data_IF_974358713857
#
_entry.id   IF_974358713857
#
_cell.length_a   1.000
_cell.length_b   1.000
_cell.length_c   1.000
_cell.angle_alpha   90.00
_cell.angle_beta   90.00
_cell.angle_gamma   90.00
#
_symmetry.space_group_name_H-M   'P 1'
#
loop_
_entity.id
_entity.type
_entity.pdbx_description
1 polymer ?
#
# COMPACT_ATOMS: atom_id res chain seq x y z
N UNK A 1 -3.99 7.20 15.27
CA UNK A 1 -4.22 5.93 15.32
C UNK A 1 -2.37 4.42 15.40
N UNK A 2 -2.55 3.43 15.87
CA UNK A 2 -1.01 2.71 15.89
C UNK A 2 -1.71 1.27 14.97
N UNK A 3 -0.51 1.18 13.90
CA UNK A 3 -0.96 -0.20 13.56
C UNK A 3 0.82 -0.70 13.27
N UNK A 4 0.71 -1.90 14.02
CA UNK A 4 2.22 -2.54 14.18
C UNK A 4 2.32 -3.53 12.55
N UNK A 5 3.79 -3.85 13.01
CA UNK A 5 3.95 -4.91 11.40
C UNK A 5 4.64 -6.35 12.35
N UNK A 6 4.78 -7.33 11.33
CA UNK A 6 5.09 -8.62 11.84
C UNK A 6 6.50 -8.70 12.75
N UNK A 7 7.54 -7.48 12.28
CA UNK A 7 8.35 -7.27 12.84
C UNK A 7 9.11 -6.49 14.46
N UNK A 8 7.41 -6.55 14.74
CA UNK A 8 7.09 -5.85 16.35
C UNK A 8 7.59 -4.43 16.13
N UNK A 9 7.40 -3.96 14.64
CA UNK A 9 7.45 -2.07 14.45
C UNK A 9 5.86 -1.59 14.38
N UNK A 10 5.76 -0.34 15.02
CA UNK A 10 4.95 0.12 15.22
C UNK A 10 4.65 1.46 14.28
N UNK A 11 3.60 1.79 13.81
CA UNK A 11 3.53 2.96 13.16
C UNK A 11 2.69 3.89 13.81
N UNK A 12 2.81 4.50 14.96
CA UNK A 12 1.63 5.57 15.82
C UNK A 12 1.74 6.99 15.29
N UNK A 13 0.59 7.22 14.57
CA UNK A 13 0.67 8.79 14.12
C UNK A 13 -0.73 9.04 14.00
N UNK A 14 -0.53 10.41 13.31
CA UNK A 14 -1.92 11.05 12.44
C UNK A 14 -2.18 10.39 11.04
N UNK A 15 -3.49 9.88 10.53
CA UNK A 15 -3.47 9.49 9.14
C UNK A 15 -4.64 10.25 8.84
N UNK A 16 -4.87 10.03 7.61
CA UNK A 16 -5.94 10.07 6.67
C UNK A 16 -6.95 9.22 6.86
N UNK A 17 -8.01 9.48 6.60
CA UNK A 17 -8.98 7.78 6.27
C UNK A 17 -9.94 8.13 5.85
N UNK A 18 -10.58 7.02 5.17
CA UNK A 18 -11.64 7.03 4.01
C UNK A 18 -12.33 5.79 3.91
N UNK A 19 -14.01 6.27 4.30
CA UNK A 19 -14.49 5.41 4.51
C UNK A 19 -14.61 4.36 3.17
N UNK A 20 -14.32 3.05 2.69
CA UNK A 20 -14.11 2.73 1.27
C UNK A 20 -14.92 1.30 1.74
N UNK A 21 -15.57 1.18 0.17
CA UNK A 21 -16.70 0.33 -0.02
C UNK A 21 -15.72 -1.17 -1.28
N UNK A 22 -15.63 -2.52 -0.81
CA UNK A 22 -14.66 -2.65 -1.78
C UNK A 22 -15.11 -3.57 -2.56
N UNK A 23 -14.41 -4.33 -3.97
CA UNK A 23 -15.00 -4.71 -4.67
C UNK A 23 -16.60 -6.15 -4.21
N UNK A 24 -16.51 -6.77 -3.10
CA UNK A 24 -17.34 -7.42 -2.68
C UNK A 24 -18.63 -6.64 -1.98
N UNK A 25 -18.39 -5.52 -1.67
CA UNK A 25 -19.21 -4.82 -1.36
C UNK A 25 -19.28 -4.14 0.57
N UNK A 26 -18.15 -4.95 0.81
CA UNK A 26 -17.70 -4.77 2.64
C UNK A 26 -16.99 -3.49 2.59
N UNK A 27 -17.83 -3.07 3.78
CA UNK A 27 -17.41 -1.59 4.14
C UNK A 27 -16.36 -1.77 5.34
N UNK A 28 -15.03 -0.83 5.17
CA UNK A 28 -14.12 -0.62 5.46
C UNK A 28 -13.21 0.44 5.63
N UNK A 29 -12.18 0.95 6.83
CA UNK A 29 -11.74 2.12 6.74
C UNK A 29 -10.68 1.89 6.29
N UNK A 30 -10.24 2.34 5.32
CA UNK A 30 -8.87 2.50 4.55
C UNK A 30 -7.95 3.81 5.32
N UNK A 31 -7.05 3.73 6.17
CA UNK A 31 -6.19 5.15 6.65
C UNK A 31 -4.79 5.32 6.05
N UNK A 32 -4.00 6.11 5.69
CA UNK A 32 -2.90 6.27 4.43
C UNK A 32 -2.17 6.97 5.95
N UNK A 33 -0.79 7.29 6.02
CA UNK A 33 -0.33 8.34 6.60
C UNK A 33 1.41 8.02 5.94
N UNK A 34 2.44 8.61 6.73
CA UNK A 34 3.67 8.86 5.80
C UNK A 34 4.22 8.46 7.55
N UNK A 35 5.47 8.10 7.29
CA UNK A 35 6.70 7.75 8.02
C UNK A 35 7.89 7.97 8.03
N UNK A 36 8.85 8.49 8.83
CA UNK A 36 10.12 8.39 8.54
C UNK A 36 11.24 7.08 9.15
N UNK A 37 11.92 5.93 8.64
CA UNK A 37 12.72 5.79 9.10
C UNK A 37 13.90 5.55 9.64
N UNK A 38 14.48 5.95 10.35
CA UNK A 38 15.89 6.08 10.56
C UNK A 38 17.23 5.08 11.08
N UNK A 39 18.29 4.95 9.97
CA UNK A 39 19.64 3.86 10.99
C UNK A 39 19.62 3.80 12.77
N UNK A 40 19.62 5.41 12.68
CA UNK A 40 20.52 5.69 13.76
C UNK A 40 19.40 5.31 15.01
N UNK A 41 17.90 4.71 15.23
CA UNK A 41 17.52 4.20 16.59
C UNK A 41 17.36 3.12 16.47
N UNK A 42 18.12 2.47 17.64
CA UNK A 42 18.22 1.40 18.38
C UNK A 42 19.74 -0.15 17.42
N UNK A 43 20.67 0.82 17.28
CA UNK A 43 21.57 0.07 16.31
C UNK A 43 21.36 -1.04 15.29
N UNK A 44 20.11 -0.67 14.59
CA UNK A 44 19.78 -1.29 13.77
C UNK A 44 20.17 -1.74 12.29
N UNK A 45 20.77 -2.41 11.62
CA UNK A 45 21.66 -2.61 10.23
C UNK A 45 21.12 -2.02 9.44
N UNK A 46 19.55 -1.59 9.47
CA UNK A 46 18.70 -0.92 8.02
C UNK A 46 19.14 0.39 7.86
N UNK A 47 19.20 0.67 7.00
CA UNK A 47 19.52 2.29 6.08
C UNK A 47 18.24 2.77 6.30
N UNK A 48 17.95 4.71 6.50
CA UNK A 48 16.69 5.16 6.31
C UNK A 48 16.13 4.88 5.26
N UNK A 49 14.44 5.40 5.35
CA UNK A 49 13.23 5.64 4.24
C UNK A 49 12.45 5.74 4.49
N UNK A 50 11.52 6.25 3.97
CA UNK A 50 10.17 6.61 3.89
C UNK A 50 8.94 5.74 3.89
N UNK A 51 8.05 5.53 4.33
CA UNK A 51 7.05 4.35 4.07
C UNK A 51 5.75 5.06 4.29
N UNK A 52 4.98 5.16 3.02
CA UNK A 52 3.71 5.17 3.30
C UNK A 52 2.92 4.11 3.54
N UNK A 53 2.10 4.16 4.73
CA UNK A 53 1.67 2.87 5.41
C UNK A 53 -0.01 3.26 5.03
N UNK A 54 -0.79 1.87 4.69
CA UNK A 54 -2.01 1.66 4.51
C UNK A 54 -2.18 0.90 5.07
N UNK A 55 -3.31 1.26 6.09
CA UNK A 55 -4.01 0.18 7.48
C UNK A 55 -5.01 0.00 6.76
N UNK A 56 -5.83 -1.08 6.95
CA UNK A 56 -7.28 -1.33 7.07
C UNK A 56 -7.83 -1.61 8.41
N UNK A 57 -8.98 -1.31 8.86
CA UNK A 57 -10.13 -1.58 9.91
C UNK A 57 -10.97 -1.93 9.24
N UNK A 58 -11.14 -2.83 9.93
CA UNK A 58 -12.91 -3.89 9.79
C UNK A 58 -13.29 -4.02 11.12
N UNK A 59 -14.16 -3.71 11.55
CA UNK A 59 -15.06 -3.94 12.74
C UNK A 59 -14.47 -4.69 13.76
N UNK A 60 -13.83 -5.74 13.25
CA UNK A 60 -13.26 -6.80 14.29
C UNK A 60 -11.54 -6.92 14.29
N UNK A 61 -10.89 -6.44 13.08
CA UNK A 61 -9.59 -6.26 12.56
C UNK A 61 -9.06 -5.23 12.36
N UNK A 62 -7.88 -4.70 12.90
CA UNK A 62 -6.79 -3.72 11.93
C UNK A 62 -5.87 -4.19 11.99
N UNK A 63 -5.42 -3.88 10.90
CA UNK A 63 -3.68 -4.30 10.31
C UNK A 63 -3.28 -3.00 9.42
N UNK A 64 -2.07 -2.96 9.38
CA UNK A 64 -1.04 -2.63 8.26
C UNK A 64 -1.42 -3.75 6.93
N UNK A 65 -2.08 -3.00 5.92
CA UNK A 65 -1.69 -4.04 4.79
C UNK A 65 -0.41 -3.97 4.18
N UNK A 66 -0.58 -2.13 3.89
CA UNK A 66 0.74 -1.76 3.00
C UNK A 66 1.36 -0.86 3.11
N UNK A 67 3.22 -1.47 3.53
CA UNK A 67 4.01 -0.43 4.35
C UNK A 67 4.65 -0.14 2.74
N UNK A 68 4.63 0.71 2.07
CA UNK A 68 5.49 1.21 0.67
C UNK A 68 6.51 2.18 0.77
N UNK A 69 7.55 1.69 0.35
CA UNK A 69 8.41 2.17 0.79
C UNK A 69 9.21 3.03 -0.61
N UNK A 70 8.84 4.62 -0.33
CA UNK A 70 9.13 5.68 -0.91
C UNK A 70 10.26 5.95 -1.69
N UNK A 71 11.51 5.06 -1.03
CA UNK A 71 12.48 5.69 -1.53
C UNK A 71 13.01 4.53 -2.88
N UNK A 72 12.61 3.22 -2.49
CA UNK A 72 12.75 2.01 -3.26
C UNK A 72 11.90 2.52 -4.64
N UNK A 73 10.90 2.38 -4.41
CA UNK A 73 9.97 2.66 -5.40
C UNK A 73 9.41 3.58 -6.55
N UNK A 74 9.61 5.08 -5.52
CA UNK A 74 9.19 6.01 -6.38
C UNK A 74 10.34 6.62 -7.03
N UNK A 75 10.13 7.13 -8.36
CA UNK A 75 11.19 7.52 -9.19
C UNK A 75 10.64 8.77 -9.78
N UNK A 76 12.04 10.14 -9.58
CA UNK A 76 11.56 11.30 -9.65
C UNK A 76 12.20 11.46 -11.07
N UNK A 77 11.45 11.81 -12.26
CA UNK A 77 11.78 12.74 -13.74
C UNK A 77 11.10 13.87 -13.73
N UNK A 78 11.88 14.31 -13.97
CA UNK A 78 11.87 15.99 -14.10
C UNK A 78 11.28 16.26 -12.66
N UNK A 79 9.66 17.07 -12.82
CA UNK A 79 8.84 17.60 -12.27
C UNK A 79 7.74 16.45 -11.66
N UNK A 80 7.66 15.04 -12.13
CA UNK A 80 6.88 14.05 -11.65
C UNK A 80 7.87 13.02 -10.93
N UNK A 81 7.18 12.71 -10.20
CA UNK A 81 7.37 11.60 -8.98
C UNK A 81 6.42 10.22 -10.20
N UNK A 82 7.23 9.20 -10.36
CA UNK A 82 6.55 7.98 -10.84
C UNK A 82 6.71 6.88 -9.36
N UNK A 83 5.18 6.59 -9.07
CA UNK A 83 5.08 5.47 -7.92
C UNK A 83 4.69 3.79 -8.59
N UNK A 84 5.29 3.08 -8.14
CA UNK A 84 5.21 1.76 -8.59
C UNK A 84 5.41 0.63 -7.57
N UNK A 85 5.22 -0.90 -7.91
CA UNK A 85 5.38 -1.83 -6.96
C UNK A 85 5.98 -3.33 -7.57
N UNK A 86 6.24 -4.38 -7.57
CA UNK A 86 7.07 -5.13 -7.57
C UNK A 86 5.78 -6.50 -6.99
N UNK A 87 4.52 -5.95 -7.05
CA UNK A 87 3.62 -7.31 -5.81
C UNK A 87 4.21 -7.77 -4.60
N UNK A 88 5.56 -7.19 -3.86
CA UNK A 88 6.26 -8.39 -2.74
C UNK A 88 4.95 -7.84 -1.83
N UNK A 89 5.07 -9.07 -1.15
CA UNK A 89 3.82 -9.03 -0.03
C UNK A 89 4.34 -10.15 0.98
N UNK A 90 5.19 -9.92 2.06
CA UNK A 90 5.70 -10.81 3.23
C UNK A 90 6.03 -12.48 2.67
N UNK A 91 5.69 -13.22 2.78
CA UNK A 91 6.34 -14.71 2.70
C UNK A 91 5.54 -15.23 1.08
N UNK A 92 4.60 -14.65 0.47
CA UNK A 92 3.96 -14.57 -0.60
C UNK A 92 5.07 -14.43 -1.98
N UNK A 93 4.90 -15.14 -3.29
CA UNK A 93 5.50 -14.85 -4.19
C UNK A 93 5.10 -13.47 -4.72
N UNK A 94 5.38 -12.20 -5.60
CA UNK A 94 5.16 -11.59 -6.30
C UNK A 94 3.86 -12.08 -7.12
N UNK A 95 4.42 -12.87 -7.92
CA UNK A 95 4.00 -13.42 -8.95
C UNK A 95 2.08 -13.41 -8.94
N UNK A 96 1.62 -13.86 -7.58
CA UNK A 96 0.20 -14.02 -7.21
C UNK A 96 -0.48 -12.63 -7.14
N UNK A 97 0.10 -11.29 -6.77
CA UNK A 97 -0.28 -10.15 -6.76
C UNK A 97 -0.32 -9.67 -8.19
N UNK A 98 1.13 -9.61 -8.95
CA UNK A 98 0.54 -9.22 -9.87
C UNK A 98 -0.70 -9.78 -11.43
N UNK A 99 -0.45 -11.32 -10.85
CA UNK A 99 -2.01 -12.06 -11.72
C UNK A 99 -2.77 -11.71 -11.23
N UNK A 100 -3.31 -11.32 -10.26
CA UNK A 100 -4.19 -10.98 -9.17
C UNK A 100 -4.78 -9.33 -9.69
N UNK A 101 -3.69 -8.27 -9.58
CA UNK A 101 -4.08 -7.26 -10.43
C UNK A 101 -4.57 -7.05 -11.97
N UNK A 102 -3.68 -8.17 -12.37
CA UNK A 102 -4.05 -8.06 -14.75
C UNK A 102 -5.66 -8.53 -14.11
N UNK A 103 -6.06 -9.71 -13.36
CA UNK A 103 -6.93 -10.26 -13.41
C UNK A 103 -8.66 -9.30 -13.06
N UNK A 104 -8.25 -8.84 -12.20
CA UNK A 104 -9.05 -8.00 -11.82
C UNK A 104 -9.23 -6.26 -11.15
N UNK A 105 -8.29 -5.73 -11.49
CA UNK A 105 -8.00 -4.57 -11.23
C UNK A 105 -8.45 -4.05 -12.70
N UNK A 106 -9.49 -2.61 -12.75
CA UNK A 106 -9.36 -1.60 -14.38
C UNK A 106 -8.85 -0.67 -13.88
N UNK A 107 -8.27 -0.68 -12.75
CA UNK A 107 -7.08 1.16 -12.08
C UNK A 107 -5.75 0.80 -12.19
N UNK A 108 -5.54 -0.64 -11.61
CA UNK A 108 -4.04 -0.53 -11.66
C UNK A 108 -3.46 -1.25 -13.52
N UNK A 109 -2.30 -0.52 -13.53
CA UNK A 109 -1.60 -1.48 -14.93
C UNK A 109 -0.15 -2.07 -14.30
N UNK A 110 -0.14 -3.15 -15.23
CA UNK A 110 1.19 -3.92 -14.99
C UNK A 110 2.03 -3.92 -16.20
N UNK A 111 3.23 -3.86 -16.24
CA UNK A 111 4.38 -3.51 -16.84
C UNK A 111 5.73 -4.06 -16.48
N UNK A 112 6.12 -4.94 -17.10
CA UNK A 112 7.65 -5.55 -17.13
C UNK A 112 7.46 -6.08 -15.43
N UNK A 113 6.56 -6.70 -15.24
CA UNK A 113 5.95 -7.17 -13.67
C UNK A 113 6.30 -5.80 -12.36
N UNK A 114 6.17 -4.87 -13.26
CA UNK A 114 6.05 -3.82 -12.23
C UNK A 114 4.61 -3.05 -12.57
N UNK A 115 3.87 -3.01 -10.86
CA UNK A 115 2.27 -2.37 -10.89
C UNK A 115 2.60 -1.04 -10.94
N UNK A 116 2.00 -0.18 -11.84
CA UNK A 116 1.51 1.52 -11.64
C UNK A 116 0.95 1.74 -10.78
N UNK A 117 1.29 2.80 -9.55
CA UNK A 117 0.36 2.99 -8.37
C UNK A 117 0.14 4.63 -8.73
N UNK A 118 0.56 4.97 -10.08
CA UNK A 118 0.20 6.95 -10.06
C UNK A 118 1.47 7.32 -10.30
N UNK A 119 1.37 8.76 -10.37
CA UNK A 119 1.96 9.73 -9.99
C UNK A 119 1.88 10.78 -10.09
N UNK A 120 2.15 11.86 -9.10
CA UNK A 120 2.37 13.06 -8.47
C UNK A 120 3.22 14.07 -9.12
N UNK A 121 2.53 15.35 -9.26
CA UNK A 121 3.53 16.42 -9.75
C UNK A 121 4.08 16.98 -8.81
N UNK A 122 5.10 17.63 -8.67
CA UNK A 122 5.93 18.24 -7.49
C UNK A 122 5.97 19.28 -7.47
N UNK A 123 5.41 20.00 -8.54
CA UNK A 123 5.00 21.73 -8.64
C UNK A 123 3.74 21.92 -7.72
N UNK A 124 2.91 20.70 -7.62
CA UNK A 124 1.49 21.10 -7.24
C UNK A 124 1.19 20.72 -5.49
N UNK A 125 0.06 21.35 -4.79
CA UNK A 125 -0.46 20.47 -3.86
C UNK A 125 -0.98 19.78 -3.54
N UNK A 126 -0.74 18.83 -3.09
CA UNK A 126 -1.21 17.45 -2.69
C UNK A 126 -2.75 17.20 -1.94
N UNK A 127 -4.00 17.83 -2.95
CA UNK A 127 -5.12 18.02 -2.70
C UNK A 127 -5.75 16.66 -3.53
N UNK A 128 -7.29 16.16 -3.51
CA UNK A 128 -7.76 15.62 -3.56
C UNK A 128 -8.62 16.00 -4.80
N UNK A 129 -8.55 16.93 -4.98
CA UNK A 129 -9.20 17.79 -5.67
C UNK A 129 -8.12 17.99 -7.12
N UNK A 130 -7.07 17.47 -6.90
CA UNK A 130 -6.01 17.63 -8.22
C UNK A 130 -6.58 15.87 -8.53
N UNK A 131 -6.58 15.77 -9.95
CA UNK A 131 -7.03 14.67 -10.56
C UNK A 131 -5.85 13.98 -10.48
N UNK A 132 -4.47 14.06 -10.44
CA UNK A 132 -3.53 13.09 -10.63
C UNK A 132 -2.98 12.78 -9.32
N UNK A 133 -3.07 13.44 -8.48
CA UNK A 133 -3.00 12.87 -7.21
C UNK A 133 -4.27 12.25 -6.36
N UNK A 134 -5.61 13.01 -6.67
CA UNK A 134 -6.71 11.68 -6.29
C UNK A 134 -6.29 10.21 -7.02
N UNK A 135 -5.89 9.98 -8.41
CA UNK A 135 -5.56 8.32 -8.97
C UNK A 135 -4.54 8.23 -8.16
N UNK A 136 -3.35 8.12 -7.99
CA UNK A 136 -2.53 8.04 -6.77
C UNK A 136 -3.06 7.42 -5.80
N UNK A 137 -3.92 8.05 -5.02
CA UNK A 137 -4.67 8.10 -3.88
C UNK A 137 -5.48 6.67 -4.21
N UNK A 138 -6.53 7.16 -4.75
CA UNK A 138 -7.25 5.44 -5.06
C UNK A 138 -6.65 4.41 -5.58
N UNK A 139 -5.82 4.44 -6.12
CA UNK A 139 -4.72 3.66 -6.93
C UNK A 139 -4.07 2.60 -5.55
N UNK A 140 -3.44 3.08 -4.72
CA UNK A 140 -2.97 2.67 -3.60
C UNK A 140 -4.34 1.86 -2.65
N UNK A 141 -5.55 2.59 -2.50
CA UNK A 141 -6.11 1.93 -1.27
C UNK A 141 -6.93 0.74 -2.56
N UNK A 142 -6.92 1.22 -3.70
CA UNK A 142 -7.50 -0.40 -4.36
C UNK A 142 -6.42 -1.30 -4.01
N UNK A 143 -5.18 -0.95 -4.28
CA UNK A 143 -3.85 -2.17 -4.04
C UNK A 143 -3.60 -2.41 -2.87
N UNK A 144 -3.86 -1.45 -1.87
CA UNK A 144 -4.09 -2.31 -0.65
C UNK A 144 -4.84 -3.21 -0.01
N UNK A 145 -6.37 -3.37 -0.80
CA UNK A 145 -7.54 -3.86 -0.81
C UNK A 145 -7.15 -5.17 -1.60
N UNK A 146 -6.76 -5.13 -3.17
CA UNK A 146 -6.52 -6.64 -3.51
C UNK A 146 -5.36 -7.76 -3.16
N UNK A 147 -4.25 -6.55 -2.36
CA UNK A 147 -2.71 -7.30 -1.37
C UNK A 147 -3.99 -7.82 -0.26
N UNK A 148 -5.08 -7.58 0.16
CA UNK A 148 -6.08 -8.19 1.49
C UNK A 148 -6.50 -9.66 0.66
N UNK A 149 -6.92 -9.66 -1.16
CA UNK A 149 -8.06 -10.28 -1.17
C UNK A 149 -7.16 -11.94 -1.72
N UNK A 150 -5.60 -11.54 -1.70
CA UNK A 150 -4.47 -12.34 -2.49
C UNK A 150 -4.12 -13.04 -0.88
N UNK A 151 -3.72 -12.17 0.14
CA UNK A 151 -3.46 -13.04 1.63
C UNK A 151 -4.58 -13.94 1.98
N UNK A 152 -6.31 -13.66 1.42
CA UNK A 152 -7.10 -14.58 1.75
C UNK A 152 -7.28 -15.65 0.74
N UNK A 153 -7.48 -15.57 -0.40
CA UNK A 153 -6.86 -16.48 -1.46
C UNK A 153 -5.96 -17.47 -0.84
N UNK A 154 -4.86 -17.65 -0.82
CA UNK A 154 -3.50 -18.13 -0.49
C UNK A 154 -3.79 -18.98 0.83
N UNK A 155 -4.59 -18.04 2.21
CA UNK A 155 -4.74 -18.61 3.57
C UNK A 155 -6.27 -19.81 3.01
N UNK A 156 -7.02 -19.44 2.19
CA UNK A 156 -8.33 -20.57 1.74
C UNK A 156 -7.09 -22.14 1.22
N UNK A 157 -6.45 -21.85 0.23
CA UNK A 157 -5.88 -22.70 -0.49
C UNK A 157 -4.75 -23.29 0.31
N UNK A 158 -4.73 -22.93 1.16
CA UNK A 158 -3.75 -23.72 2.46
C UNK A 158 -4.25 -24.21 3.61
N UNK A 159 -5.81 -23.97 3.63
CA UNK A 159 -6.53 -24.86 4.47
C UNK A 159 -6.69 -24.25 5.86
N UNK A 160 -6.03 -22.68 5.96
CA UNK A 160 -5.72 -22.04 7.26
C UNK A 160 -7.02 -21.56 7.49
N UNK A 161 -8.36 -21.65 7.42
CA UNK A 161 -9.64 -20.97 7.82
C UNK A 161 -9.23 -21.80 9.20
N UNK A 162 -9.42 -20.90 10.58
CA UNK A 162 -10.21 -20.92 11.74
C UNK A 162 -11.13 -20.06 11.45
#
# INVERSE_FOLDING_TARGET
MDYGNAGGGHYNGIYRSFLVRDRFGETQIVSISIFGTTSDLNDEKRGSYTSLVLAIDRFKTSHNSLQYNVDRFAKQNGNTIVFTHNGQISSFKSSYVIEKVKKVSDRLSVFENSILLGKVDTGELLYLDNAMFADFIYNMIEYALLREEVRRDIRKARGTVK
#
